data_IF_937183145063
#
_entry.id   IF_937183145063
#
_cell.length_a   1.000
_cell.length_b   1.000
_cell.length_c   1.000
_cell.angle_alpha   90.00
_cell.angle_beta   90.00
_cell.angle_gamma   90.00
#
_symmetry.space_group_name_H-M   'P 1'
#
loop_
_entity.id
_entity.type
_entity.pdbx_description
1 polymer ?
#
# COMPACT_ATOMS: atom_id res chain seq x y z
N UNK A 1 -41.44 -71.98 31.91
CA UNK A 1 -41.06 -70.78 30.74
C UNK A 1 -41.82 -69.39 30.92
N UNK A 2 -40.26 -68.53 31.50
CA UNK A 2 -40.51 -67.45 31.66
C UNK A 2 -40.79 -66.17 30.73
N UNK A 3 -41.76 -65.35 30.37
CA UNK A 3 -41.72 -64.22 29.75
C UNK A 3 -42.75 -63.17 30.29
N UNK A 4 -42.82 -62.34 31.68
CA UNK A 4 -43.05 -61.16 31.34
C UNK A 4 -42.23 -59.92 31.55
N UNK A 5 -42.72 -59.12 30.67
CA UNK A 5 -42.37 -57.72 30.97
C UNK A 5 -42.34 -56.63 29.88
N UNK A 6 -43.26 -55.44 30.39
CA UNK A 6 -43.31 -54.06 30.36
C UNK A 6 -43.02 -53.27 28.98
N UNK A 7 -44.44 -52.46 28.89
CA UNK A 7 -44.62 -50.77 28.62
C UNK A 7 -44.48 -50.43 27.75
N UNK A 8 -45.33 -49.12 27.47
CA UNK A 8 -45.37 -48.84 25.90
C UNK A 8 -44.89 -47.19 25.99
N UNK A 9 -43.22 -47.53 25.60
CA UNK A 9 -42.41 -46.56 25.74
C UNK A 9 -41.80 -46.11 24.07
N UNK A 10 -42.31 -45.73 23.05
CA UNK A 10 -41.45 -45.70 22.03
C UNK A 10 -41.74 -44.70 20.60
N UNK A 11 -42.30 -43.68 21.18
CA UNK A 11 -42.94 -42.54 20.30
C UNK A 11 -42.32 -41.11 20.67
N UNK A 12 -41.97 -40.90 21.86
CA UNK A 12 -41.46 -39.66 22.26
C UNK A 12 -40.29 -38.72 21.70
N UNK A 13 -39.14 -39.70 21.85
CA UNK A 13 -37.80 -39.60 21.92
C UNK A 13 -37.67 -39.02 19.79
N UNK A 14 -38.31 -39.93 19.20
CA UNK A 14 -37.29 -39.25 17.48
C UNK A 14 -38.48 -37.83 17.33
N UNK A 15 -40.09 -37.54 18.27
CA UNK A 15 -40.41 -35.80 17.52
C UNK A 15 -40.05 -35.27 18.74
N UNK A 16 -39.43 -35.18 20.12
CA UNK A 16 -38.20 -34.64 20.58
C UNK A 16 -37.38 -34.54 19.44
N UNK A 17 -36.60 -35.37 18.99
CA UNK A 17 -35.26 -34.54 18.51
C UNK A 17 -35.57 -34.16 17.17
N UNK A 18 -36.79 -34.12 16.67
CA UNK A 18 -37.07 -33.03 15.45
C UNK A 18 -38.14 -31.62 15.66
N UNK A 19 -38.36 -31.58 17.07
CA UNK A 19 -38.52 -30.21 17.75
C UNK A 19 -37.72 -29.69 17.88
N UNK A 20 -36.45 -30.07 18.86
CA UNK A 20 -35.38 -29.53 19.44
C UNK A 20 -33.92 -29.20 18.07
N UNK A 21 -34.32 -30.20 16.55
CA UNK A 21 -33.74 -29.61 15.51
C UNK A 21 -34.52 -28.13 14.48
N UNK A 22 -35.84 -28.42 14.88
CA UNK A 22 -36.52 -27.54 14.26
C UNK A 22 -36.27 -25.82 14.92
N UNK A 23 -36.37 -26.05 16.87
CA UNK A 23 -35.76 -24.91 17.32
C UNK A 23 -34.79 -24.15 17.30
N UNK A 24 -33.34 -25.32 17.46
CA UNK A 24 -32.14 -24.82 17.25
C UNK A 24 -31.76 -24.32 15.46
N UNK A 25 -32.57 -24.78 14.97
CA UNK A 25 -32.03 -24.46 13.28
C UNK A 25 -33.32 -23.26 12.91
N UNK A 26 -34.13 -23.17 13.29
CA UNK A 26 -34.98 -21.80 13.34
C UNK A 26 -34.67 -20.58 14.42
N UNK A 27 -33.76 -21.15 15.82
CA UNK A 27 -33.18 -20.14 16.14
C UNK A 27 -31.92 -19.56 15.31
N UNK A 28 -31.16 -20.14 14.87
CA UNK A 28 -30.11 -20.23 13.80
C UNK A 28 -30.79 -19.23 12.48
N UNK A 29 -31.99 -19.44 12.20
CA UNK A 29 -32.65 -18.71 10.89
C UNK A 29 -32.98 -17.72 11.69
N UNK A 30 -33.63 -17.48 12.56
CA UNK A 30 -34.28 -16.42 12.82
C UNK A 30 -33.51 -15.51 13.82
N UNK A 31 -32.57 -16.32 14.52
CA UNK A 31 -31.10 -14.94 14.84
C UNK A 31 -29.62 -15.30 14.27
N UNK A 32 -29.68 -15.85 13.25
CA UNK A 32 -28.61 -15.20 12.16
C UNK A 32 -29.01 -13.95 11.40
N UNK A 33 -29.59 -12.94 12.26
CA UNK A 33 -29.24 -11.88 11.89
C UNK A 33 -27.92 -11.40 13.22
N UNK A 34 -26.79 -11.41 12.81
CA UNK A 34 -25.76 -10.97 14.05
C UNK A 34 -26.51 -9.70 14.89
N UNK A 35 -27.55 -10.48 15.59
CA UNK A 35 -27.65 -9.18 16.60
C UNK A 35 -26.52 -8.65 17.42
N UNK A 36 -25.49 -8.06 17.10
CA UNK A 36 -24.28 -7.34 17.13
C UNK A 36 -24.47 -6.40 15.42
N UNK A 37 -25.42 -5.45 15.43
CA UNK A 37 -24.75 -4.74 14.51
C UNK A 37 -23.76 -3.95 16.14
N UNK A 38 -22.34 -4.52 15.40
CA UNK A 38 -21.43 -3.34 15.69
C UNK A 38 -21.83 -1.86 15.25
N UNK A 39 -22.83 -1.06 16.17
CA UNK A 39 -22.37 0.07 15.99
C UNK A 39 -20.83 0.74 16.06
N UNK A 40 -20.20 0.15 14.48
CA UNK A 40 -18.93 0.78 14.23
C UNK A 40 -19.31 2.35 14.04
N UNK A 41 -19.17 2.76 15.11
CA UNK A 41 -19.34 4.58 15.13
C UNK A 41 -18.33 4.96 13.84
N UNK A 42 -18.70 5.54 12.18
CA UNK A 42 -17.82 5.68 11.84
C UNK A 42 -16.41 6.55 12.22
N UNK A 43 -15.75 6.48 12.28
CA UNK A 43 -14.76 7.24 12.16
C UNK A 43 -15.20 9.01 11.04
N UNK A 44 -15.12 9.95 12.06
CA UNK A 44 -15.33 11.72 11.31
C UNK A 44 -13.95 11.70 10.58
N UNK A 45 -14.02 13.23 9.97
CA UNK A 45 -12.75 13.28 9.26
C UNK A 45 -12.16 14.23 10.10
N UNK A 46 -11.96 14.74 11.59
CA UNK A 46 -11.09 15.07 12.52
C UNK A 46 -10.35 13.92 13.57
N UNK A 47 -11.18 12.67 13.09
CA UNK A 47 -10.34 11.26 13.46
C UNK A 47 -9.68 10.94 12.39
N UNK A 48 -9.89 10.70 11.45
CA UNK A 48 -8.98 10.16 10.32
C UNK A 48 -8.01 11.17 9.24
N UNK A 49 -8.34 12.03 9.36
CA UNK A 49 -7.67 13.17 8.69
C UNK A 49 -6.39 13.57 9.06
N UNK A 50 -5.76 14.59 7.98
CA UNK A 50 -4.02 14.70 8.77
C UNK A 50 -4.63 16.16 9.37
N UNK A 51 -3.52 16.04 10.77
CA UNK A 51 -3.73 17.67 11.35
C UNK A 51 -3.89 18.70 10.87
N UNK A 52 -2.90 18.84 9.78
CA UNK A 52 -2.70 19.85 9.28
C UNK A 52 -3.55 20.63 8.16
N UNK A 53 -4.78 20.03 8.49
CA UNK A 53 -5.83 20.40 7.54
C UNK A 53 -6.32 21.10 8.50
N UNK A 54 -6.57 21.65 9.50
CA UNK A 54 -7.35 22.41 10.48
C UNK A 54 -6.11 23.30 11.51
N UNK A 55 -4.87 23.31 10.99
CA UNK A 55 -4.12 24.33 11.72
C UNK A 55 -2.56 24.64 10.79
N UNK A 56 -1.99 25.76 10.64
CA UNK A 56 -1.23 26.25 9.93
C UNK A 56 0.26 25.43 10.07
N UNK A 57 0.93 24.62 11.53
CA UNK A 57 1.45 23.64 11.66
C UNK A 57 1.22 22.96 12.23
N UNK A 58 0.96 21.34 12.22
CA UNK A 58 0.64 20.64 12.94
C UNK A 58 1.66 20.50 14.00
N UNK A 59 0.81 20.34 15.26
CA UNK A 59 1.85 20.25 16.54
C UNK A 59 2.48 18.83 17.26
N UNK A 60 3.03 18.74 15.65
CA UNK A 60 3.91 17.45 16.29
C UNK A 60 5.00 17.38 16.33
N UNK A 61 5.73 16.24 17.58
CA UNK A 61 6.47 16.22 17.52
C UNK A 61 7.36 14.83 18.31
N UNK A 62 8.34 14.62 17.86
CA UNK A 62 9.04 13.21 18.16
C UNK A 62 8.55 12.68 19.64
N UNK A 63 8.12 11.23 19.33
CA UNK A 63 7.30 10.78 20.41
C UNK A 63 8.15 10.47 21.66
N UNK A 64 8.51 10.43 22.39
CA UNK A 64 9.10 9.79 23.71
C UNK A 64 9.15 8.38 23.96
N UNK A 65 9.88 7.59 23.06
CA UNK A 65 9.58 6.23 22.87
C UNK A 65 10.68 5.09 23.80
N UNK A 66 10.01 4.21 24.30
CA UNK A 66 10.55 3.24 25.40
C UNK A 66 11.44 1.88 24.31
N UNK A 67 12.20 1.18 24.65
CA UNK A 67 12.72 0.22 24.59
C UNK A 67 12.04 -0.56 23.71
N UNK A 68 10.71 -0.92 24.06
CA UNK A 68 9.97 -2.47 23.73
C UNK A 68 10.24 -3.24 25.04
N UNK A 69 9.81 -4.34 24.13
CA UNK A 69 10.00 -5.60 25.08
C UNK A 69 11.67 -6.47 25.28
N UNK A 70 12.05 -6.47 26.63
CA UNK A 70 13.07 -6.53 26.58
C UNK A 70 13.38 -8.39 26.19
N UNK A 71 12.29 -8.64 26.08
CA UNK A 71 13.23 -10.50 25.23
C UNK A 71 13.42 -9.87 23.67
N UNK A 72 12.66 -9.17 23.01
CA UNK A 72 13.37 -9.02 21.70
C UNK A 72 14.71 -7.93 21.54
N UNK A 73 14.64 -7.48 22.54
CA UNK A 73 16.37 -6.83 22.16
C UNK A 73 17.45 -7.74 21.75
N UNK A 74 18.04 -8.68 21.50
CA UNK A 74 18.78 -9.61 21.23
C UNK A 74 18.77 -9.46 19.77
N UNK A 75 17.58 -9.89 19.57
CA UNK A 75 16.69 -10.27 17.78
C UNK A 75 17.10 -9.75 17.15
N UNK A 76 16.55 -7.91 17.87
CA UNK A 76 16.58 -6.54 16.95
C UNK A 76 17.78 -6.59 16.71
N UNK A 77 18.56 -5.90 17.62
CA UNK A 77 20.18 -5.83 17.34
C UNK A 77 20.89 -6.63 15.77
N UNK A 78 20.07 -8.29 16.23
CA UNK A 78 20.45 -8.55 14.87
C UNK A 78 20.17 -8.19 13.40
N UNK A 79 18.38 -8.23 13.62
CA UNK A 79 18.08 -7.70 12.48
C UNK A 79 18.38 -5.99 12.14
N UNK A 80 18.86 -5.08 12.92
CA UNK A 80 19.61 -3.49 12.74
C UNK A 80 21.08 -4.03 11.86
N UNK A 81 21.87 -4.90 12.39
CA UNK A 81 22.55 -5.36 11.87
C UNK A 81 22.41 -5.60 10.26
N UNK A 82 21.04 -6.64 10.20
CA UNK A 82 21.26 -7.16 8.63
C UNK A 82 20.23 -5.96 7.78
N UNK A 83 19.69 -4.84 8.71
CA UNK A 83 18.74 -3.72 7.76
C UNK A 83 20.30 -2.85 7.43
N UNK A 84 21.61 -2.55 8.27
CA UNK A 84 22.60 -2.19 8.04
C UNK A 84 23.77 -2.15 6.79
N UNK A 85 23.73 -3.83 6.70
CA UNK A 85 24.12 -4.82 5.87
C UNK A 85 23.27 -6.20 5.14
N UNK A 86 22.63 -6.06 4.48
CA UNK A 86 21.69 -6.97 4.10
C UNK A 86 22.06 -8.37 3.40
N UNK A 87 23.67 -8.26 2.65
CA UNK A 87 24.09 -8.70 1.94
C UNK A 87 24.53 -9.90 2.82
N UNK A 88 25.25 -9.27 4.15
CA UNK A 88 26.31 -10.19 5.09
C UNK A 88 24.86 -10.19 5.88
N UNK A 89 24.04 -9.83 6.11
CA UNK A 89 22.95 -9.87 7.70
C UNK A 89 22.82 -11.57 8.09
N UNK A 90 22.69 -12.36 6.92
CA UNK A 90 22.31 -13.59 7.27
C UNK A 90 20.82 -14.03 7.13
N UNK A 91 20.40 -13.09 6.95
CA UNK A 91 18.35 -13.14 6.36
C UNK A 91 18.15 -13.61 5.07
N UNK A 92 17.44 -13.94 4.83
CA UNK A 92 16.80 -14.22 3.11
C UNK A 92 16.61 -13.04 2.96
N UNK A 93 17.19 -12.07 1.81
CA UNK A 93 16.82 -10.88 1.32
C UNK A 93 16.54 -11.60 -0.77
N UNK A 94 15.74 -10.64 -0.92
CA UNK A 94 15.66 -10.69 -2.43
C UNK A 94 17.64 -10.35 -2.99
N UNK A 95 18.07 -11.36 -4.29
CA UNK A 95 19.06 -10.87 -4.99
C UNK A 95 19.16 -9.76 -5.94
N UNK A 96 18.59 -8.27 -5.59
CA UNK A 96 18.81 -7.07 -6.01
C UNK A 96 20.40 -6.63 -6.60
N UNK A 97 19.99 -5.92 -8.21
CA UNK A 97 21.13 -5.38 -8.48
C UNK A 97 21.16 -4.59 -7.96
N UNK A 98 22.86 -3.93 -8.21
CA UNK A 98 23.47 -3.02 -7.87
C UNK A 98 22.90 -1.59 -8.51
N UNK A 99 22.20 -0.29 -8.08
CA UNK A 99 21.65 0.55 -8.31
C UNK A 99 22.67 1.71 -9.94
N UNK A 100 21.62 1.74 -10.96
CA UNK A 100 22.83 2.70 -11.83
C UNK A 100 23.03 4.30 -11.16
N UNK A 101 23.99 4.30 -10.61
CA UNK A 101 24.15 5.85 -10.41
C UNK A 101 23.89 6.86 -11.29
N UNK A 102 24.11 6.34 -12.63
CA UNK A 102 24.30 7.35 -13.78
C UNK A 102 22.77 7.27 -13.65
N UNK A 103 21.46 6.59 -14.29
CA UNK A 103 20.57 6.79 -14.12
C UNK A 103 19.64 7.49 -13.13
N UNK A 104 20.08 7.24 -12.15
CA UNK A 104 19.36 7.70 -10.95
C UNK A 104 20.20 9.24 -10.01
N UNK A 105 21.67 9.64 -11.10
CA UNK A 105 21.94 11.09 -10.40
C UNK A 105 21.13 12.09 -10.79
N UNK A 106 20.07 12.09 -11.47
CA UNK A 106 19.30 13.37 -11.81
C UNK A 106 18.48 13.73 -10.50
N UNK A 107 18.34 12.23 -9.98
CA UNK A 107 17.49 12.90 -8.49
C UNK A 107 18.03 13.71 -7.25
N UNK A 108 19.66 13.51 -7.10
CA UNK A 108 20.29 14.41 -6.77
C UNK A 108 20.34 15.98 -7.05
N UNK A 109 19.60 16.49 -5.76
CA UNK A 109 18.70 17.99 -5.97
C UNK A 109 20.29 19.16 -6.70
N UNK A 110 19.70 19.92 -7.41
CA UNK A 110 20.69 20.76 -7.55
C UNK A 110 20.37 22.50 -7.75
N UNK A 111 19.22 22.48 -6.95
CA UNK A 111 18.72 24.10 -6.57
C UNK A 111 17.87 23.22 -5.15
N UNK A 112 17.95 24.60 -4.71
CA UNK A 112 17.10 24.54 -2.97
C UNK A 112 18.14 23.15 -2.10
N UNK A 113 19.63 23.64 -2.04
CA UNK A 113 20.30 22.81 -1.12
C UNK A 113 20.04 22.53 0.09
N UNK A 114 19.89 24.53 1.02
CA UNK A 114 19.40 23.93 2.00
C UNK A 114 18.00 23.17 2.44
N UNK A 115 17.28 22.75 1.56
CA UNK A 115 16.21 22.17 1.62
C UNK A 115 15.84 20.73 1.19
N UNK A 116 14.86 19.90 2.32
CA UNK A 116 14.87 18.35 1.80
C UNK A 116 14.05 18.31 0.67
N UNK A 117 14.25 17.36 -0.33
CA UNK A 117 13.44 17.05 -1.53
C UNK A 117 12.99 15.98 -1.90
N UNK A 118 13.33 14.88 -0.48
CA UNK A 118 12.46 13.78 -0.88
C UNK A 118 11.94 13.13 0.74
N UNK A 119 10.59 12.60 0.84
CA UNK A 119 10.48 12.17 2.33
C UNK A 119 9.85 10.86 2.15
N UNK A 120 10.53 9.68 2.28
CA UNK A 120 10.35 8.23 2.71
C UNK A 120 9.27 8.40 3.83
N UNK A 121 8.27 7.15 3.58
CA UNK A 121 6.65 6.98 4.41
C UNK A 121 6.42 5.62 4.48
N UNK A 122 6.14 5.26 5.60
CA UNK A 122 5.86 3.62 5.84
C UNK A 122 5.20 3.33 6.85
N UNK A 123 3.78 2.83 6.91
CA UNK A 123 3.08 2.19 7.85
C UNK A 123 3.33 0.66 8.10
N UNK A 124 4.26 0.40 9.40
CA UNK A 124 4.56 -1.09 9.14
C UNK A 124 3.55 -1.85 10.40
N UNK A 125 3.72 -3.23 10.36
CA UNK A 125 3.81 -4.09 11.30
C UNK A 125 3.55 -5.68 11.46
N UNK A 126 4.12 -6.07 11.68
CA UNK A 126 4.26 -7.62 12.19
C UNK A 126 5.36 -8.13 10.66
N UNK A 127 6.06 -7.26 10.57
CA UNK A 127 7.01 -7.41 9.62
C UNK A 127 8.66 -7.96 9.81
N UNK A 128 9.40 -7.86 11.22
CA UNK A 128 10.58 -7.95 11.22
C UNK A 128 11.09 -8.56 10.63
N UNK A 129 10.89 -9.69 9.77
CA UNK A 129 11.85 -10.35 8.78
C UNK A 129 11.81 -9.71 7.47
N UNK A 130 10.65 -8.60 6.93
CA UNK A 130 10.97 -7.90 5.90
C UNK A 130 11.85 -6.29 6.18
N UNK A 131 12.13 -6.22 7.42
CA UNK A 131 13.07 -5.13 7.54
C UNK A 131 14.64 -5.28 6.69
N UNK A 132 15.21 -6.08 6.76
CA UNK A 132 16.55 -6.04 6.40
C UNK A 132 16.23 -5.91 4.68
N UNK A 133 15.39 -6.15 3.91
CA UNK A 133 14.73 -6.08 2.58
C UNK A 133 14.51 -4.56 1.98
N UNK A 134 13.40 -4.45 3.34
CA UNK A 134 12.33 -3.16 2.88
C UNK A 134 13.09 -1.64 3.26
N UNK A 135 13.58 -1.54 4.63
CA UNK A 135 14.19 -0.71 5.08
C UNK A 135 15.66 -0.22 4.76
N UNK A 136 16.41 -1.83 4.42
CA UNK A 136 18.23 -1.46 4.30
C UNK A 136 17.80 -0.56 2.42
N UNK A 137 16.75 -1.28 1.38
CA UNK A 137 16.73 -0.60 0.30
C UNK A 137 16.33 0.92 0.43
N UNK A 138 15.25 1.75 1.49
CA UNK A 138 15.31 2.64 1.43
C UNK A 138 16.67 3.44 2.02
N UNK A 139 17.57 2.69 2.78
CA UNK A 139 18.51 3.50 4.03
C UNK A 139 19.84 3.50 2.04
N UNK A 140 19.62 2.83 1.26
CA UNK A 140 20.38 2.53 0.28
C UNK A 140 20.01 3.91 -0.25
N UNK A 141 18.65 3.91 -1.05
CA UNK A 141 18.33 4.91 -1.70
C UNK A 141 18.50 6.03 -1.46
N UNK A 142 18.18 6.60 0.08
CA UNK A 142 18.48 7.38 0.91
C UNK A 142 20.02 7.87 0.68
N UNK A 143 20.62 7.10 0.97
CA UNK A 143 22.68 7.19 0.54
C UNK A 143 22.83 7.57 -0.74
N UNK A 144 22.47 7.19 -1.74
CA UNK A 144 22.52 7.41 -3.53
C UNK A 144 21.92 8.76 -3.46
N UNK A 145 20.79 9.53 -3.34
CA UNK A 145 20.01 10.71 -3.52
C UNK A 145 21.02 11.60 -2.42
N UNK A 146 21.73 11.20 -1.13
CA UNK A 146 21.92 12.23 0.04
C UNK A 146 20.77 12.26 0.74
N UNK A 147 21.94 11.76 1.88
CA UNK A 147 20.91 11.57 3.12
C UNK A 147 20.25 12.84 3.69
N UNK A 148 21.11 14.38 3.53
CA UNK A 148 20.82 15.90 3.52
C UNK A 148 19.66 16.33 2.79
N UNK A 149 19.02 15.49 1.50
CA UNK A 149 17.94 15.63 1.34
C UNK A 149 16.58 14.85 1.12
N UNK A 150 16.94 14.24 2.07
CA UNK A 150 15.67 13.02 2.58
C UNK A 150 15.53 13.05 4.36
N UNK A 151 14.42 12.29 4.33
CA UNK A 151 14.18 12.44 5.38
C UNK A 151 12.94 10.71 5.29
N UNK A 152 13.25 10.37 6.81
CA UNK A 152 12.50 8.95 6.30
C UNK A 152 11.57 8.63 8.00
N UNK A 153 10.08 8.77 7.51
CA UNK A 153 8.96 8.45 8.74
C UNK A 153 8.55 7.02 8.73
N UNK A 154 8.52 6.43 9.98
CA UNK A 154 7.80 5.37 10.05
C UNK A 154 6.54 5.28 11.38
N UNK A 155 5.44 4.64 10.72
CA UNK A 155 4.24 4.77 12.27
C UNK A 155 4.28 2.88 12.09
N UNK A 156 4.82 2.67 13.23
CA UNK A 156 5.18 0.96 13.54
C UNK A 156 3.27 1.19 14.29
N UNK A 157 2.55 -0.35 13.83
CA UNK A 157 1.45 -0.58 14.24
C UNK A 157 1.41 -1.34 15.86
N UNK A 158 0.61 -2.17 15.87
CA UNK A 158 1.02 -3.15 17.22
C UNK A 158 1.37 -4.40 16.78
N UNK A 159 2.85 -4.19 17.01
CA UNK A 159 3.77 -5.82 16.85
C UNK A 159 4.27 -6.38 18.28
N UNK A 160 4.43 -7.57 18.04
CA UNK A 160 5.02 -8.73 19.09
C UNK A 160 6.07 -9.14 18.35
N UNK A 161 6.22 -9.09 17.39
CA UNK A 161 7.50 -9.70 16.34
C UNK A 161 8.91 -9.28 16.66
N UNK A 162 9.13 -8.57 16.68
CA UNK A 162 10.50 -7.51 16.93
C UNK A 162 10.40 -6.76 16.26
N UNK A 163 9.64 -5.87 15.32
CA UNK A 163 9.25 -4.85 14.69
C UNK A 163 9.78 -3.63 14.96
N UNK A 164 8.74 -3.26 16.21
CA UNK A 164 9.14 -1.94 16.73
C UNK A 164 10.99 -1.97 17.45
N UNK A 165 10.92 -2.96 17.99
CA UNK A 165 12.36 -3.27 18.79
C UNK A 165 13.74 -2.67 18.11
N UNK A 166 13.55 -2.95 16.87
CA UNK A 166 14.04 -2.93 15.62
C UNK A 166 15.02 -1.68 15.22
N UNK A 167 13.56 -0.86 14.74
CA UNK A 167 13.15 0.19 14.44
C UNK A 167 13.28 1.36 15.28
N UNK A 168 13.13 1.07 16.61
CA UNK A 168 13.63 1.86 17.86
C UNK A 168 15.18 1.99 17.64
N UNK A 169 15.49 0.76 17.45
CA UNK A 169 17.50 0.48 17.57
C UNK A 169 18.04 1.12 17.05
N UNK A 170 17.47 0.99 15.43
CA UNK A 170 17.89 1.91 13.85
C UNK A 170 18.01 3.48 14.15
N UNK A 171 17.28 4.35 15.42
CA UNK A 171 17.18 5.51 15.57
C UNK A 171 18.55 6.14 15.62
N UNK A 172 19.63 5.52 16.24
CA UNK A 172 20.90 6.05 16.66
C UNK A 172 21.99 5.62 15.44
N UNK A 173 21.34 4.64 14.77
CA UNK A 173 22.54 4.33 13.36
C UNK A 173 22.19 5.76 11.98
N UNK A 174 20.50 5.87 12.08
CA UNK A 174 20.03 6.56 11.31
C UNK A 174 20.38 8.21 11.39
N UNK A 175 20.24 8.57 13.13
CA UNK A 175 21.04 9.70 13.10
C UNK A 175 22.89 9.62 12.95
N UNK A 176 23.39 8.95 13.13
CA UNK A 176 24.79 9.46 12.88
C UNK A 176 25.25 9.17 11.20
N UNK A 177 24.28 8.52 10.20
CA UNK A 177 24.23 8.68 8.58
C UNK A 177 23.80 9.96 8.25
N UNK A 178 23.05 10.99 9.16
CA UNK A 178 22.72 12.51 9.24
C UNK A 178 21.23 12.18 8.48
N UNK A 179 20.60 11.01 8.55
CA UNK A 179 19.07 10.69 7.97
C UNK A 179 18.34 11.47 9.17
N UNK A 180 17.19 12.62 8.81
CA UNK A 180 16.30 12.69 9.69
C UNK A 180 15.15 11.49 9.62
N UNK A 181 15.19 10.96 11.29
CA UNK A 181 14.27 9.94 11.49
C UNK A 181 13.02 9.86 11.99
N UNK A 182 11.65 9.70 11.90
CA UNK A 182 11.02 9.85 12.66
C UNK A 182 10.40 8.36 12.95
N UNK A 183 9.78 8.13 14.25
CA UNK A 183 9.40 6.99 14.34
C UNK A 183 8.35 7.52 15.24
N UNK A 184 7.10 6.70 15.16
CA UNK A 184 6.09 6.67 16.16
C UNK A 184 5.40 5.36 16.06
N UNK A 185 4.39 5.68 17.02
CA UNK A 185 3.85 3.67 17.70
C UNK A 185 2.09 4.71 16.84
N UNK A 186 1.28 3.31 16.85
CA UNK A 186 -0.10 3.72 16.57
C UNK A 186 -0.70 2.22 17.46
N UNK A 187 -1.80 2.46 18.12
CA UNK A 187 -3.06 1.96 18.35
C UNK A 187 -3.80 1.27 17.83
N UNK A 188 -3.91 2.44 16.25
CA UNK A 188 -4.77 2.09 15.29
C UNK A 188 -5.10 0.54 14.70
N UNK A 189 -5.84 -0.32 14.99
CA UNK A 189 -5.83 -1.62 14.20
C UNK A 189 -6.83 -1.64 12.76
N UNK A 190 -6.44 -1.65 11.79
CA UNK A 190 -7.40 -1.26 10.55
C UNK A 190 -7.73 -2.83 10.10
N UNK A 191 -7.78 -4.17 11.13
CA UNK A 191 -8.60 -5.06 10.78
C UNK A 191 -9.91 -5.47 11.07
N UNK A 192 -10.13 -4.63 12.05
CA UNK A 192 -11.68 -4.31 12.73
C UNK A 192 -11.92 -2.82 12.38
N UNK A 193 -13.89 -2.74 12.28
CA UNK A 193 -14.62 -1.90 12.44
C UNK A 193 -14.11 -1.05 10.90
N UNK A 194 -14.13 0.18 11.08
CA UNK A 194 -13.90 1.75 9.81
C UNK A 194 -12.77 1.22 9.38
N UNK A 195 -11.95 0.14 8.54
CA UNK A 195 -10.55 -0.18 7.58
C UNK A 195 -10.17 1.33 7.41
N UNK A 196 -10.99 1.69 6.35
CA UNK A 196 -10.75 2.70 5.39
C UNK A 196 -10.24 4.22 6.06
N UNK A 197 -11.13 4.49 6.88
CA UNK A 197 -10.35 5.36 7.93
C UNK A 197 -9.48 5.34 8.40
N UNK A 198 -9.51 3.84 9.40
CA UNK A 198 -7.77 3.55 9.72
C UNK A 198 -6.83 3.71 8.98
N UNK A 199 -6.73 3.47 8.07
CA UNK A 199 -5.49 3.21 7.03
C UNK A 199 -5.18 4.71 6.76
N UNK A 200 -6.29 5.39 6.36
CA UNK A 200 -6.52 6.74 5.85
C UNK A 200 -5.44 7.56 7.13
N UNK A 201 -6.27 7.19 8.15
CA UNK A 201 -5.56 7.92 9.54
C UNK A 201 -3.87 7.49 9.89
N UNK A 202 -3.67 6.20 9.78
CA UNK A 202 -2.07 5.62 9.69
C UNK A 202 -1.25 6.42 8.46
N UNK A 203 -1.12 6.34 7.34
CA UNK A 203 -0.95 7.15 6.53
C UNK A 203 -0.73 8.73 6.44
N UNK A 204 -2.10 9.43 7.16
CA UNK A 204 -1.53 10.53 7.87
C UNK A 204 -0.80 10.89 9.15
N UNK A 205 -0.96 10.00 9.64
CA UNK A 205 0.39 10.07 10.93
C UNK A 205 1.47 10.04 10.88
N UNK A 206 1.84 8.99 9.62
CA UNK A 206 3.14 8.91 9.03
C UNK A 206 3.91 10.27 7.93
N UNK A 207 2.99 10.99 7.80
CA UNK A 207 3.13 12.42 7.27
C UNK A 207 3.10 13.43 7.95
N UNK A 208 2.69 13.50 9.22
CA UNK A 208 2.39 14.62 10.15
C UNK A 208 4.39 15.23 10.50
N UNK A 209 4.58 13.85 10.01
CA UNK A 209 6.35 15.55 10.68
C UNK A 209 6.82 15.86 9.39
N UNK A 210 6.53 15.56 8.29
CA UNK A 210 6.42 16.55 6.92
C UNK A 210 6.02 17.85 7.53
N UNK A 211 4.83 17.85 7.93
CA UNK A 211 3.80 19.09 7.83
C UNK A 211 4.00 19.62 8.71
N UNK A 212 5.16 19.30 10.08
CA UNK A 212 5.50 19.76 11.52
C UNK A 212 6.99 20.99 10.72
N UNK A 213 7.06 20.23 10.07
CA UNK A 213 8.76 20.50 9.65
C UNK A 213 8.24 21.37 8.00
N UNK A 214 7.19 21.75 7.49
CA UNK A 214 6.81 22.33 5.97
C UNK A 214 8.05 23.40 6.14
N UNK A 215 8.59 23.83 6.23
CA UNK A 215 9.81 24.83 5.89
C UNK A 215 10.48 24.46 5.91
N UNK A 216 11.52 23.19 6.34
CA UNK A 216 12.51 22.78 5.91
C UNK A 216 12.30 21.73 4.67
N UNK A 217 11.34 21.63 4.06
CA UNK A 217 11.16 20.81 2.51
C UNK A 217 11.20 22.08 1.94
N UNK A 218 11.32 21.22 0.05
CA UNK A 218 11.20 21.95 -0.90
C UNK A 218 9.82 21.86 -1.01
N UNK A 219 9.13 22.95 -1.60
CA UNK A 219 7.66 23.04 -2.06
C UNK A 219 7.22 21.72 -3.02
N UNK A 220 7.92 21.48 -4.09
CA UNK A 220 8.27 19.92 -4.51
C UNK A 220 8.72 18.86 -4.38
N UNK A 221 9.04 18.79 -3.19
CA UNK A 221 9.41 17.90 -2.71
C UNK A 221 8.60 16.69 -2.95
N UNK A 222 9.42 15.64 -2.94
CA UNK A 222 8.62 14.60 -3.56
C UNK A 222 8.41 12.99 -2.04
N UNK A 223 7.31 12.92 -1.93
CA UNK A 223 6.68 11.68 -0.96
C UNK A 223 7.37 10.30 -1.74
N UNK A 224 7.51 9.67 -1.39
CA UNK A 224 7.72 8.05 -1.54
C UNK A 224 7.12 7.26 -0.08
N UNK A 225 6.14 6.60 -0.34
CA UNK A 225 5.61 5.67 0.21
C UNK A 225 5.63 4.39 -0.30
N UNK A 226 5.73 3.31 1.06
CA UNK A 226 5.91 2.04 0.44
C UNK A 226 5.04 1.38 1.50
N UNK A 227 4.41 0.42 0.98
CA UNK A 227 3.93 -0.79 1.77
C UNK A 227 4.97 -1.47 2.48
N UNK A 228 4.74 -2.61 3.34
CA UNK A 228 5.33 -3.72 3.77
C UNK A 228 5.72 -4.84 2.42
N UNK A 229 6.39 -4.24 1.68
CA UNK A 229 7.05 -5.38 0.59
C UNK A 229 8.17 -5.02 0.24
N UNK A 230 8.56 -6.50 -0.48
CA UNK A 230 10.51 -6.77 -0.80
C UNK A 230 11.03 -6.08 -2.16
N UNK A 231 10.94 -4.90 -1.42
CA UNK A 231 11.59 -3.51 -2.48
C UNK A 231 13.04 -4.06 -2.80
N UNK A 232 14.08 -4.05 -3.85
CA UNK A 232 15.07 -3.25 -4.42
C UNK A 232 14.93 -1.90 -4.14
N UNK A 233 16.62 -1.26 -3.61
CA UNK A 233 17.14 -0.18 -4.20
C UNK A 233 16.47 0.49 -5.38
N UNK A 234 16.73 -0.21 -6.70
CA UNK A 234 16.39 0.22 -7.67
C UNK A 234 14.57 0.65 -7.88
N UNK A 235 13.95 -0.63 -7.41
CA UNK A 235 12.30 0.08 -7.80
C UNK A 235 11.71 1.48 -7.39
N UNK A 236 12.40 1.58 -6.03
CA UNK A 236 12.36 2.84 -5.02
C UNK A 236 12.56 3.65 -6.10
N UNK A 237 13.95 4.14 -6.87
CA UNK A 237 14.92 4.97 -7.18
C UNK A 237 14.23 5.16 -8.67
N UNK A 238 13.80 3.68 -9.31
CA UNK A 238 12.93 4.41 -10.79
C UNK A 238 11.45 5.05 -10.45
N UNK A 239 10.51 4.60 -9.22
CA UNK A 239 9.56 5.29 -9.23
C UNK A 239 9.85 6.80 -8.81
N UNK A 240 10.48 7.40 -8.32
CA UNK A 240 11.07 8.72 -8.18
C UNK A 240 11.82 8.81 -9.36
N UNK A 241 12.40 8.87 -10.41
CA UNK A 241 13.09 8.73 -11.35
C UNK A 241 12.36 8.91 -12.28
N UNK A 242 11.21 8.27 -12.77
CA UNK A 242 10.07 8.24 -13.67
C UNK A 242 8.85 9.37 -13.12
N UNK A 243 8.90 9.48 -11.77
CA UNK A 243 7.95 10.85 -11.80
C UNK A 243 8.53 12.02 -12.16
N UNK A 244 10.12 12.21 -11.75
CA UNK A 244 11.02 13.97 -12.36
C UNK A 244 10.98 13.98 -13.75
N UNK A 245 11.28 12.76 -14.50
CA UNK A 245 11.74 12.54 -16.03
C UNK A 245 10.13 12.79 -16.84
N UNK A 246 9.07 12.25 -16.62
CA UNK A 246 7.70 12.48 -16.57
C UNK A 246 7.16 13.40 -16.59
N UNK A 247 7.49 13.93 -15.40
CA UNK A 247 7.15 15.40 -15.15
C UNK A 247 6.10 14.66 -14.77
N UNK A 248 5.14 13.66 -13.82
CA UNK A 248 4.42 13.25 -13.12
C UNK A 248 3.83 14.05 -11.89
N UNK A 249 3.03 13.90 -11.51
CA UNK A 249 2.00 14.21 -10.07
C UNK A 249 2.17 12.80 -9.22
N UNK A 250 2.64 12.10 -9.86
CA UNK A 250 2.34 10.62 -9.20
C UNK A 250 2.70 9.48 -9.98
N UNK A 251 3.63 8.70 -9.25
CA UNK A 251 4.27 7.08 -9.99
C UNK A 251 3.95 5.78 -9.03
N UNK A 252 3.41 4.76 -9.00
CA UNK A 252 2.70 3.71 -8.99
C UNK A 252 4.16 2.39 -9.35
N UNK A 253 4.42 1.64 -8.45
CA UNK A 253 4.85 0.34 -8.85
C UNK A 253 3.44 -0.38 -9.31
N UNK A 254 3.92 -2.18 -9.18
CA UNK A 254 3.01 -3.07 -9.51
C UNK A 254 3.08 -3.73 -8.18
N UNK A 255 2.15 -4.36 -7.71
CA UNK A 255 2.16 -5.47 -6.69
C UNK A 255 1.58 -6.83 -6.92
N UNK A 256 2.07 -7.40 -6.62
CA UNK A 256 1.68 -9.03 -6.88
C UNK A 256 1.22 -9.67 -6.01
N UNK A 257 0.51 -11.01 -5.08
CA UNK A 257 0.93 -11.89 -4.44
C UNK A 257 0.61 -13.45 -5.76
N UNK A 258 1.16 -14.47 -4.31
CA UNK A 258 0.62 -15.86 -5.02
C UNK A 258 0.08 -16.44 -4.88
N UNK A 259 -1.21 -16.54 -5.08
CA UNK A 259 -2.45 -17.30 -4.74
C UNK A 259 -2.60 -19.07 -5.05
N UNK A 260 -1.55 -19.34 -3.75
CA UNK A 260 -0.99 -21.12 -4.22
C UNK A 260 -2.36 -22.16 -3.98
N UNK A 261 -3.46 -21.66 -4.06
CA UNK A 261 -4.59 -22.53 -3.44
C UNK A 261 -5.35 -22.84 -5.04
N UNK A 262 -5.79 -24.02 -5.68
CA UNK A 262 -6.78 -23.92 -6.86
C UNK A 262 -8.09 -23.10 -7.15
N UNK A 263 -8.27 -22.43 -8.09
CA UNK A 263 -7.58 -22.78 -9.33
C UNK A 263 -5.77 -21.80 -10.05
N UNK A 264 -5.59 -21.12 -9.20
CA UNK A 264 -4.17 -20.09 -9.42
C UNK A 264 -2.74 -21.14 -9.28
N UNK A 265 -2.98 -21.82 -8.33
CA UNK A 265 -1.79 -22.77 -8.67
C UNK A 265 -0.23 -22.40 -8.41
N UNK A 266 -0.05 -20.93 -8.11
CA UNK A 266 1.24 -20.17 -7.19
C UNK A 266 1.32 -19.08 -8.26
N UNK A 267 0.41 -18.84 -9.40
CA UNK A 267 0.42 -17.80 -10.58
C UNK A 267 0.53 -16.54 -9.75
N UNK A 268 1.18 -15.50 -10.44
CA UNK A 268 1.16 -14.27 -9.43
C UNK A 268 -0.15 -13.89 -10.15
N UNK A 269 -1.08 -12.78 -9.06
CA UNK A 269 -2.20 -11.95 -9.15
C UNK A 269 -2.00 -10.89 -8.89
N UNK A 270 -2.88 -10.36 -9.54
CA UNK A 270 -2.49 -8.55 -9.20
C UNK A 270 -3.35 -8.16 -8.11
N UNK A 271 -2.65 -7.72 -7.14
CA UNK A 271 -3.25 -7.36 -5.27
C UNK A 271 -3.76 -6.11 -5.36
N UNK A 272 -3.74 -5.10 -5.82
CA UNK A 272 -4.46 -3.50 -5.82
C UNK A 272 -5.61 -3.78 -6.90
N UNK A 273 -6.46 -4.81 -7.71
CA UNK A 273 -7.11 -5.04 -8.33
C UNK A 273 -8.55 -3.85 -7.63
N UNK A 274 -8.81 -4.12 -6.54
CA UNK A 274 -9.90 -3.19 -5.80
C UNK A 274 -9.80 -1.91 -5.72
N UNK A 275 -8.17 -1.29 -6.34
CA UNK A 275 -7.61 -0.16 -5.89
C UNK A 275 -7.64 0.85 -7.62
N UNK A 276 -6.95 -0.04 -8.09
CA UNK A 276 -6.66 0.50 -9.00
C UNK A 276 -7.84 0.90 -10.46
N UNK A 277 -7.52 1.70 -11.08
CA UNK A 277 -8.50 2.66 -12.67
C UNK A 277 -7.60 2.28 -13.63
N UNK A 278 -7.65 2.28 -14.91
CA UNK A 278 -7.43 2.27 -15.71
C UNK A 278 -7.42 4.38 -16.45
N UNK A 279 -7.07 4.81 -17.46
CA UNK A 279 -7.51 6.00 -17.92
C UNK A 279 -8.94 6.28 -18.17
N UNK A 280 -9.60 5.08 -18.61
CA UNK A 280 -10.50 4.47 -18.85
C UNK A 280 -11.78 5.03 -17.73
N UNK A 281 -11.20 4.86 -16.90
CA UNK A 281 -11.77 4.91 -15.45
C UNK A 281 -12.45 3.01 -15.24
N UNK A 282 -11.61 2.18 -15.75
CA UNK A 282 -12.14 0.83 -15.40
C UNK A 282 -11.28 0.29 -14.40
N UNK A 283 -11.31 -0.71 -13.51
CA UNK A 283 -10.40 -1.82 -13.18
C UNK A 283 -9.31 -1.88 -14.15
N UNK A 284 -7.70 -2.02 -13.56
CA UNK A 284 -6.81 -2.57 -14.30
C UNK A 284 -7.22 -4.20 -15.02
N UNK A 285 -7.22 -5.22 -14.31
CA UNK A 285 -8.24 -6.12 -15.01
C UNK A 285 -9.89 -6.81 -14.95
N UNK A 286 -10.19 -7.18 -15.82
CA UNK A 286 -11.86 -7.74 -15.46
C UNK A 286 -12.48 -7.92 -14.33
N UNK A 287 -12.55 -7.65 -13.44
CA UNK A 287 -13.47 -8.42 -12.22
C UNK A 287 -14.57 -8.63 -12.70
N UNK A 288 -14.97 -9.99 -12.82
CA UNK A 288 -16.59 -10.45 -13.24
C UNK A 288 -17.10 -10.39 -11.75
N UNK A 289 -18.68 -9.87 -12.29
CA UNK A 289 -19.90 -9.89 -11.23
C UNK A 289 -20.03 -10.84 -10.30
N UNK A 290 -19.72 -12.17 -11.01
CA UNK A 290 -20.79 -13.15 -10.95
C UNK A 290 -19.45 -14.49 -10.58
N UNK A 291 -18.10 -14.47 -11.33
CA UNK A 291 -16.87 -15.25 -10.39
C UNK A 291 -16.86 -15.91 -9.51
N UNK A 292 -17.05 -17.22 -9.06
CA UNK A 292 -16.68 -18.02 -7.61
C UNK A 292 -15.49 -17.03 -7.34
N UNK A 293 -14.91 -16.53 -5.95
CA UNK A 293 -14.07 -16.08 -5.12
C UNK A 293 -12.90 -16.56 -5.78
N UNK A 294 -12.41 -15.77 -6.50
CA UNK A 294 -10.49 -16.61 -6.98
C UNK A 294 -10.14 -15.88 -8.44
N UNK A 295 -11.10 -16.45 -9.29
CA UNK A 295 -11.44 -17.06 -10.72
C UNK A 295 -10.35 -16.01 -12.27
N UNK A 296 -10.00 -14.84 -11.39
CA UNK A 296 -9.64 -13.74 -12.35
C UNK A 296 -8.29 -13.13 -11.68
N UNK A 297 -8.05 -13.11 -10.82
CA UNK A 297 -6.64 -12.09 -10.23
C UNK A 297 -5.78 -12.56 -10.76
N UNK A 298 -5.21 -13.16 -11.43
CA UNK A 298 -4.20 -14.06 -12.41
C UNK A 298 -3.94 -13.71 -13.51
N UNK A 299 -5.24 -13.17 -14.27
CA UNK A 299 -5.49 -12.48 -15.75
C UNK A 299 -4.55 -11.58 -15.80
N UNK A 300 -2.98 -11.64 -15.23
CA UNK A 300 -2.57 -10.63 -15.31
C UNK A 300 -1.65 -10.07 -16.86
N UNK A 301 -1.63 -11.06 -17.43
CA UNK A 301 -1.61 -11.00 -19.05
C UNK A 301 -2.46 -10.39 -19.58
N UNK A 302 -3.97 -10.25 -19.21
CA UNK A 302 -4.86 -9.30 -19.88
C UNK A 302 -5.55 -8.15 -19.18
N UNK A 303 -4.43 -7.93 -18.36
CA UNK A 303 -4.27 -6.11 -17.76
C UNK A 303 -4.55 -5.10 -18.75
N UNK A 304 -5.31 -3.74 -18.69
CA UNK A 304 -5.78 -3.25 -19.29
C UNK A 304 -6.51 -3.44 -20.49
N UNK A 305 -7.28 -4.76 -20.32
CA UNK A 305 -8.21 -5.51 -21.52
C UNK A 305 -8.98 -4.39 -22.17
N UNK A 306 -9.29 -3.62 -21.79
CA UNK A 306 -10.27 -2.31 -22.87
C UNK A 306 -9.60 -1.14 -22.42
N UNK A 307 -8.33 -1.26 -22.88
CA UNK A 307 -7.74 0.08 -23.19
C UNK A 307 -6.42 -0.57 -24.01
N UNK A 308 -6.37 -0.24 -25.19
CA UNK A 308 -5.05 -1.44 -26.14
C UNK A 308 -3.64 -0.21 -25.97
N UNK A 309 -3.79 1.15 -25.75
CA UNK A 309 -2.49 1.43 -25.63
C UNK A 309 -2.05 1.54 -24.62
N UNK A 310 -2.91 1.35 -23.01
CA UNK A 310 -1.89 0.89 -21.32
C UNK A 310 -1.76 -0.46 -21.53
N UNK A 311 -2.80 -1.20 -22.14
CA UNK A 311 -2.31 -2.83 -22.71
C UNK A 311 -1.04 -2.81 -23.31
N UNK A 312 -0.43 -2.02 -24.75
CA UNK A 312 0.25 -2.28 -25.12
C UNK A 312 1.58 -1.81 -23.95
N UNK A 313 1.78 -0.45 -23.38
CA UNK A 313 2.81 -0.35 -22.60
C UNK A 313 2.62 -1.12 -21.36
N UNK A 314 1.70 -1.51 -20.77
CA UNK A 314 1.65 -2.38 -19.82
C UNK A 314 2.83 -3.88 -20.59
N UNK A 315 2.53 -4.50 -21.50
CA UNK A 315 3.43 -5.70 -21.69
C UNK A 315 4.32 -5.20 -22.21
N UNK A 316 4.87 -3.75 -22.71
CA UNK A 316 6.20 -3.61 -23.18
C UNK A 316 6.97 -3.12 -21.70
N UNK A 317 6.14 -3.16 -20.89
CA UNK A 317 6.97 -2.58 -19.49
C UNK A 317 6.97 -0.84 -19.49
N UNK A 318 6.12 -0.14 -20.18
CA UNK A 318 6.60 1.12 -20.30
C UNK A 318 5.56 1.82 -19.20
N UNK A 319 6.44 2.89 -19.06
CA UNK A 319 5.16 3.94 -17.68
C UNK A 319 3.80 4.41 -18.96
N UNK A 320 2.34 4.14 -17.78
CA UNK A 320 1.55 4.50 -18.51
C UNK A 320 0.30 5.40 -17.47
N UNK A 321 -0.38 6.25 -18.02
CA UNK A 321 -1.03 6.98 -17.29
C UNK A 321 -2.08 6.00 -16.94
N UNK A 322 -2.79 6.86 -15.62
CA UNK A 322 -3.78 5.94 -14.90
C UNK A 322 -4.52 6.71 -14.39
N UNK A 323 -6.25 6.37 -14.01
CA UNK A 323 -7.05 7.38 -13.17
C UNK A 323 -6.28 7.43 -11.46
N UNK A 324 -6.13 6.22 -11.11
CA UNK A 324 -5.75 5.76 -9.47
C UNK A 324 -4.49 4.50 -9.76
N UNK A 325 -3.67 4.33 -8.41
CA UNK A 325 -2.94 3.37 -8.21
C UNK A 325 -2.71 3.57 -7.08
N UNK A 326 -2.05 2.80 -6.39
CA UNK A 326 -1.12 2.54 -5.20
C UNK A 326 0.03 1.40 -5.41
N UNK A 327 -0.32 0.13 -5.16
CA UNK A 327 0.04 -0.97 -6.41
C UNK A 327 1.66 -1.30 -5.01
N UNK A 328 1.53 -0.93 -3.99
CA UNK A 328 2.49 -1.62 -2.94
C UNK A 328 3.66 -0.50 -2.88
N UNK A 329 3.69 0.92 -3.63
CA UNK A 329 4.82 1.89 -3.13
C UNK A 329 4.35 2.87 -4.41
N UNK A 330 4.61 4.32 -3.69
CA UNK A 330 4.70 4.93 -4.65
C UNK A 330 5.66 6.47 -4.15
N UNK A 331 5.45 6.94 -5.53
CA UNK A 331 6.53 8.52 -5.44
C UNK A 331 5.23 9.47 -5.98
N UNK A 332 5.07 10.11 -5.18
CA UNK A 332 4.00 11.81 -5.57
C UNK A 332 4.76 12.72 -4.89
N UNK A 333 3.66 13.81 -5.23
CA UNK A 333 3.89 15.41 -5.60
C UNK A 333 3.70 15.81 -4.11
N UNK A 334 4.41 16.29 -3.18
CA UNK A 334 4.26 16.82 -1.76
C UNK A 334 3.38 17.75 -1.79
N UNK A 335 3.73 18.88 -2.72
CA UNK A 335 3.26 20.29 -2.36
C UNK A 335 1.59 20.66 -2.56
N UNK A 336 0.43 19.45 -2.63
CA UNK A 336 -0.84 19.54 -2.35
C UNK A 336 -1.17 19.47 -0.68
N UNK A 337 0.37 18.26 -0.03
CA UNK A 337 -0.15 18.16 1.46
C UNK A 337 0.39 18.87 2.03
N UNK A 338 1.70 19.46 1.89
CA UNK A 338 2.67 21.05 2.18
C UNK A 338 1.67 22.32 2.26
N UNK A 339 1.05 22.88 0.83
CA UNK A 339 0.27 23.77 0.92
C UNK A 339 -1.39 23.62 1.74
N UNK A 340 -1.41 22.49 2.49
CA UNK A 340 -3.31 21.96 3.30
C UNK A 340 -4.15 21.54 2.29
N UNK A 341 -4.30 21.16 1.45
CA UNK A 341 -4.83 20.93 0.11
C UNK A 341 -5.30 19.48 0.04
N UNK A 342 -4.37 18.61 0.79
CA UNK A 342 -4.59 16.86 0.76
C UNK A 342 -4.41 16.25 1.69
N UNK A 343 -5.51 15.27 1.96
CA UNK A 343 -5.41 14.36 3.11
C UNK A 343 -5.43 13.06 2.91
N UNK A 344 -4.80 12.29 3.18
CA UNK A 344 -5.75 10.95 3.23
C UNK A 344 -7.56 10.82 3.61
N UNK A 345 -8.05 10.34 3.17
CA UNK A 345 -9.43 10.22 3.33
C UNK A 345 -10.12 9.36 3.27
N UNK A 346 -11.26 8.91 3.88
CA UNK A 346 -12.31 8.32 3.61
C UNK A 346 -13.40 8.70 2.82
N UNK A 347 -14.27 7.96 1.89
CA UNK A 347 -15.55 8.28 1.45
C UNK A 347 -16.26 9.30 2.22
N UNK A 348 -16.87 10.14 1.43
CA UNK A 348 -18.02 11.38 1.29
C UNK A 348 -19.24 10.89 1.60
N UNK A 349 -20.49 11.22 2.28
CA UNK A 349 -21.82 10.75 2.03
C UNK A 349 -22.28 11.11 0.53
N UNK A 350 -22.44 9.96 0.18
CA UNK A 350 -23.14 10.31 -1.74
C UNK A 350 -21.59 9.84 -2.28
N UNK A 351 -20.58 10.30 -2.11
CA UNK A 351 -19.25 9.37 -3.03
C UNK A 351 -19.28 7.63 -2.76
N UNK A 352 -18.62 7.57 -3.56
CA UNK A 352 -18.42 5.92 -4.25
C UNK A 352 -17.88 5.44 -2.99
N UNK A 353 -17.67 4.49 -2.35
CA UNK A 353 -17.27 4.02 -1.43
C UNK A 353 -15.63 3.10 -2.29
N UNK A 354 -14.51 3.74 -1.94
CA UNK A 354 -13.58 2.96 -2.32
C UNK A 354 -11.93 3.09 -1.14
N UNK A 355 -11.10 2.35 -1.70
CA UNK A 355 -10.03 2.75 -0.81
C UNK A 355 -9.52 3.99 -0.70
N UNK A 356 -9.06 4.49 0.04
CA UNK A 356 -7.80 5.70 0.68
C UNK A 356 -7.08 5.95 -0.36
N UNK A 357 -6.60 5.62 -1.68
CA UNK A 357 -5.79 5.35 -2.22
C UNK A 357 -6.51 6.16 -3.83
N UNK A 358 -7.92 5.52 -3.93
CA UNK A 358 -8.51 5.40 -5.24
C UNK A 358 -8.87 7.32 -4.74
N UNK A 359 -9.14 7.48 -3.54
CA UNK A 359 -9.81 8.79 -3.17
C UNK A 359 -8.67 9.86 -3.22
N UNK A 360 -7.39 9.25 -2.92
CA UNK A 360 -6.18 10.27 -3.05
C UNK A 360 -5.67 10.51 -4.49
N UNK A 361 -5.84 9.56 -5.01
CA UNK A 361 -5.81 9.77 -6.58
C UNK A 361 -7.06 10.88 -7.45
N UNK A 362 -8.10 10.62 -7.23
CA UNK A 362 -9.52 11.46 -7.38
C UNK A 362 -9.06 13.14 -6.97
N UNK A 363 -9.08 13.15 -5.80
CA UNK A 363 -8.29 14.57 -5.15
C UNK A 363 -7.19 15.32 -5.55
N UNK A 364 -6.49 14.36 -5.67
CA UNK A 364 -5.34 14.98 -6.72
C UNK A 364 -5.58 15.34 -8.28
N UNK A 365 -6.50 14.64 -8.63
CA UNK A 365 -7.31 15.00 -9.86
C UNK A 365 -8.17 16.83 -10.23
N UNK A 366 -8.67 16.63 -8.80
CA UNK A 366 -9.34 17.73 -8.29
C UNK A 366 -8.31 18.65 -8.19
N UNK A 367 -7.81 18.69 -7.85
CA UNK A 367 -6.72 19.22 -7.17
C UNK A 367 -5.57 19.93 -8.90
N UNK A 368 -5.96 19.62 -9.58
CA UNK A 368 -5.08 19.37 -11.27
C UNK A 368 -3.84 18.68 -11.16
N UNK A 369 -3.32 18.25 -10.23
CA UNK A 369 -2.17 16.70 -10.35
C UNK A 369 -3.00 15.85 -10.75
N UNK A 370 -3.65 15.57 -12.01
CA UNK A 370 -4.42 14.26 -12.72
C UNK A 370 -2.94 13.81 -13.70
N UNK A 371 -1.68 13.62 -13.62
CA UNK A 371 -0.56 13.21 -13.96
C UNK A 371 -0.04 12.31 -13.22
N UNK A 372 -0.81 10.80 -12.95
CA UNK A 372 -0.75 9.48 -12.27
C UNK A 372 -0.58 8.49 -13.68
N UNK A 373 0.59 7.76 -13.10
CA UNK A 373 1.13 6.71 -13.89
C UNK A 373 1.38 5.22 -13.29
N UNK A 374 1.39 4.28 -13.28
CA UNK A 374 2.04 2.91 -13.07
C UNK A 374 3.26 3.03 -13.82
N UNK A 375 4.27 2.23 -13.41
CA UNK A 375 5.45 1.83 -14.02
C UNK A 375 5.88 0.51 -13.79
N UNK A 376 5.19 -0.19 -15.05
CA UNK A 376 5.51 -1.55 -15.21
C UNK A 376 6.73 -2.45 -14.97
N UNK A 377 7.91 -1.85 -15.06
CA UNK A 377 9.29 -2.40 -14.83
C UNK A 377 8.87 -2.30 -13.51
N UNK A 378 8.60 -2.08 -12.54
CA UNK A 378 8.65 -1.72 -11.36
C UNK A 378 7.91 -3.25 -10.52
N UNK A 379 8.05 -4.18 -10.29
CA UNK A 379 7.21 -5.56 -9.62
C UNK A 379 7.62 -5.50 -8.11
N UNK A 380 6.52 -5.46 -7.07
CA UNK A 380 6.96 -5.33 -5.64
C UNK A 380 6.03 -6.94 -5.08
N UNK A 381 6.34 -6.95 -3.85
CA UNK A 381 5.29 -8.29 -3.09
C UNK A 381 6.06 -8.04 -2.06
N UNK A 382 4.57 -9.17 -1.20
CA UNK A 382 4.44 -8.79 0.31
C UNK A 382 5.48 -9.46 1.14
N UNK A 383 6.34 -10.51 0.92
CA UNK A 383 7.59 -11.01 1.59
C UNK A 383 8.64 -11.51 0.86
N UNK A 384 9.74 -11.53 1.04
CA UNK A 384 11.01 -11.89 0.38
C UNK A 384 10.95 -12.81 -0.59
N UNK A 385 10.38 -13.96 -0.18
CA UNK A 385 9.96 -15.56 -1.20
C UNK A 385 9.54 -15.15 -2.20
N UNK A 386 8.20 -14.36 -2.27
CA UNK A 386 7.18 -14.01 -3.01
C UNK A 386 8.13 -12.62 -3.91
N UNK A 387 8.97 -11.68 -3.12
CA UNK A 387 9.97 -11.03 -3.74
C UNK A 387 10.89 -11.32 -5.24
N UNK A 388 11.38 -12.94 -4.57
CA UNK A 388 12.30 -13.46 -5.55
C UNK A 388 11.20 -14.28 -6.54
N UNK A 389 10.15 -14.65 -6.30
CA UNK A 389 9.66 -15.11 -7.81
C UNK A 389 9.00 -14.30 -8.00
N UNK A 390 8.42 -12.89 -8.24
CA UNK A 390 8.38 -11.84 -8.98
C UNK A 390 9.22 -11.21 -9.52
N UNK A 391 10.25 -11.10 -9.20
CA UNK A 391 11.51 -11.10 -9.67
C UNK A 391 11.91 -11.91 -10.57
N UNK A 392 12.13 -13.28 -10.33
CA UNK A 392 12.38 -14.10 -11.87
C UNK A 392 11.35 -14.41 -12.76
N UNK A 393 10.27 -14.17 -12.13
CA UNK A 393 9.13 -13.96 -13.71
C UNK A 393 8.87 -12.75 -14.03
N UNK A 394 8.73 -11.41 -13.74
CA UNK A 394 8.90 -10.43 -14.23
C UNK A 394 9.91 -9.84 -14.78
N UNK A 395 11.43 -9.78 -14.07
CA UNK A 395 12.36 -9.29 -14.18
C UNK A 395 12.39 -7.89 -13.21
N UNK A 396 13.67 -7.50 -13.01
CA UNK A 396 14.25 -6.19 -12.29
C UNK A 396 13.77 -4.94 -12.75
N UNK A 397 13.96 -4.17 -12.56
CA UNK A 397 13.41 -2.48 -12.84
C UNK A 397 14.68 -2.64 -13.92
N UNK A 398 15.99 -2.60 -13.91
CA UNK A 398 16.60 -2.33 -14.35
C UNK A 398 16.88 -3.38 -15.30
N UNK A 399 16.65 -4.57 -15.33
CA UNK A 399 15.93 -5.66 -16.55
C UNK A 399 15.13 -4.80 -17.73
N UNK A 400 14.69 -3.91 -17.42
CA UNK A 400 13.58 -2.86 -18.45
C UNK A 400 14.34 -1.96 -18.85
N UNK A 401 14.18 -0.98 -17.82
CA UNK A 401 15.32 0.50 -18.06
C UNK A 401 16.27 -0.07 -19.24
N UNK A 402 17.16 -0.73 -18.87
CA UNK A 402 18.12 -1.25 -20.39
C UNK A 402 17.52 -1.17 -21.44
N UNK A 403 16.59 -1.75 -22.11
CA UNK A 403 16.61 -1.37 -23.53
C UNK A 403 14.70 -0.82 -23.36
N UNK A 404 14.89 0.24 -22.82
CA UNK A 404 13.50 1.27 -21.95
C UNK A 404 13.24 1.69 -23.56
N UNK A 405 14.35 2.33 -24.35
CA UNK A 405 14.61 3.73 -25.44
C UNK A 405 14.51 2.77 -26.89
N UNK A 406 14.17 1.20 -26.58
CA UNK A 406 13.96 0.02 -27.72
C UNK A 406 12.33 0.41 -27.99
N UNK A 407 11.80 0.93 -29.54
CA UNK A 407 10.71 0.68 -30.19
C UNK A 407 9.80 2.21 -29.86
N UNK A 408 8.46 2.30 -28.93
CA UNK A 408 7.42 3.20 -29.11
C UNK A 408 8.58 4.05 -27.65
N UNK A 409 8.50 5.70 -27.55
CA UNK A 409 8.79 6.34 -26.75
C UNK A 409 8.09 6.06 -25.61
N UNK A 410 9.06 5.98 -24.65
CA UNK A 410 9.05 6.01 -22.57
C UNK A 410 8.32 6.86 -22.30
N UNK A 411 7.98 7.98 -22.91
CA UNK A 411 7.81 8.96 -22.49
C UNK A 411 6.19 8.78 -22.48
N UNK A 412 5.21 9.45 -21.45
CA UNK A 412 4.08 9.12 -21.21
C UNK A 412 3.07 10.21 -22.02
N UNK A 413 2.38 9.99 -23.24
CA UNK A 413 1.09 10.79 -23.98
C UNK A 413 0.23 11.32 -22.54
N UNK A 414 0.50 12.65 -22.02
CA UNK A 414 -0.66 12.75 -21.18
C UNK A 414 -1.66 13.22 -21.86
N UNK A 415 -2.77 12.88 -20.98
CA UNK A 415 -4.45 12.98 -20.94
C UNK A 415 -4.47 14.12 -19.36
N UNK A 416 -4.84 15.18 -20.19
CA UNK A 416 -4.76 16.72 -18.98
C UNK A 416 -6.45 16.38 -18.63
N UNK A 417 -7.13 15.93 -19.04
CA UNK A 417 -8.94 15.13 -18.35
C UNK A 417 -9.00 14.44 -17.85
N UNK A 418 -9.53 14.01 -16.91
CA UNK A 418 -9.71 12.37 -16.30
C UNK A 418 -10.90 12.06 -17.12
N UNK A 419 -10.99 10.36 -17.19
CA UNK A 419 -12.45 10.36 -17.88
C UNK A 419 -13.59 10.83 -17.31
N UNK A 420 -14.15 10.58 -18.09
CA UNK A 420 -16.08 11.82 -17.64
C UNK A 420 -16.28 10.67 -16.29
N UNK A 421 -16.22 9.17 -16.46
CA UNK A 421 -16.98 8.18 -15.87
C UNK A 421 -15.64 7.35 -14.90
N UNK A 422 -16.08 6.82 -13.91
CA UNK A 422 -14.95 5.71 -13.10
C UNK A 422 -15.82 5.09 -12.38
N UNK A 423 -15.17 3.53 -12.82
CA UNK A 423 -16.23 2.82 -12.22
C UNK A 423 -15.71 2.68 -10.55
N UNK A 424 -17.22 2.81 -9.59
CA UNK A 424 -17.38 2.50 -8.34
C UNK A 424 -17.64 0.66 -8.44
N UNK A 425 -16.48 0.41 -6.98
CA UNK A 425 -16.59 -0.90 -7.06
C UNK A 425 -16.44 -1.26 -5.04
N UNK A 426 -17.30 -0.90 -4.46
CA UNK A 426 -17.65 -0.75 -3.10
C UNK A 426 -17.02 -2.40 -2.75
N UNK A 427 -17.92 -3.32 -3.44
CA UNK A 427 -17.45 -4.80 -3.15
C UNK A 427 -17.23 -5.51 -4.75
N UNK A 428 -16.42 -6.68 -4.86
CA UNK A 428 -16.54 -6.92 -6.13
C UNK A 428 -18.38 -7.60 -6.53
N UNK A 429 -18.92 -7.87 -6.53
CA UNK A 429 -20.40 -8.22 -6.51
C UNK A 429 -21.55 -6.70 -6.90
N UNK A 430 -20.76 -5.68 -6.70
CA UNK A 430 -21.59 -4.60 -6.57
C UNK A 430 -20.47 -3.13 -7.58
N UNK A 431 -20.68 -3.47 -8.33
CA UNK A 431 -19.52 -2.61 -9.61
C UNK A 431 -20.62 -1.46 -10.20
N UNK A 432 -20.26 -0.89 -10.38
CA UNK A 432 -21.48 0.52 -11.23
C UNK A 432 -20.33 1.70 -11.66
N UNK A 433 -20.95 2.55 -12.56
CA UNK A 433 -20.00 3.81 -13.14
C UNK A 433 -20.84 5.05 -12.83
N UNK A 434 -19.79 6.05 -12.18
CA UNK A 434 -20.32 6.92 -11.76
C UNK A 434 -19.58 8.37 -12.27
N UNK A 435 -19.44 9.82 -12.24
CA UNK A 435 -18.74 10.81 -12.89
C UNK A 435 -17.54 10.66 -11.73
N UNK A 436 -16.42 10.82 -12.54
CA UNK A 436 -15.34 10.90 -11.82
C UNK A 436 -14.99 11.57 -10.75
N UNK A 437 -15.71 13.22 -10.53
CA UNK A 437 -15.73 13.83 -9.35
C UNK A 437 -17.01 13.67 -8.50
N UNK A 438 -17.84 12.63 -8.62
CA UNK A 438 -19.28 12.36 -7.55
C UNK A 438 -18.56 12.52 -6.16
N UNK A 439 -19.33 13.54 -5.63
CA UNK A 439 -19.44 14.05 -4.86
C UNK A 439 -18.15 14.87 -3.84
N UNK A 440 -17.21 15.23 -4.50
CA UNK A 440 -16.05 16.25 -4.66
C UNK A 440 -17.01 17.56 -4.30
#
# INVERSE_FOLDING_TARGET
MIANFHQPRRLRTPFIAIVVFILITGFFLLFHQPLVQYFVIPWTPEQYGGSWMNASSPAWVQPDLGPGMPNKADDAGRYVQAILDPKNGGYPIVNCPAPNATRYGVLKPTENADKRHFFFALDLRQVVELLPQLVGAVIEAINLIGPENCALSIVEGISTDGTYETLYRLKAHLDKMGIAYYLQTSSIDSHSGDRIGKLAKLRNLALEPMMAEADAYDPKATIVFLNDVAACTEDILELAYQKQTQKADMTCAMDYHFLRFAPHNGEPSFYDSWISRGINGDTFLPIPDRTPKGEQWSDVANMFWNEPYSQDRYLSRKPLQVFACWNGGVAMTGEPFLSRKLDFRRSFKGECHTGEPTLLCKDLWNLGHGRIAVIPSVSLAYNVKDGRQIKEERGFASTWTANEQNGEPVQIAWQDQPPDMVKCMPSFRNQFWRPWNEGL
#
